data_IF_671820079471
#
_entry.id   IF_671820079471
#
_cell.length_a   1.000
_cell.length_b   1.000
_cell.length_c   1.000
_cell.angle_alpha   90.00
_cell.angle_beta   90.00
_cell.angle_gamma   90.00
#
_symmetry.space_group_name_H-M   'P 1'
#
loop_
_entity.id
_entity.type
_entity.pdbx_description
1 polymer ?
#
# COMPACT_ATOMS: atom_id res chain seq x y z
N UNK A 1 13.50 -4.31 17.24
CA UNK A 1 12.24 -4.10 16.37
C UNK A 1 11.51 -5.14 15.95
N UNK A 2 10.35 -5.52 16.73
CA UNK A 2 9.86 -6.96 15.70
C UNK A 2 9.00 -6.55 14.69
N UNK A 3 9.26 -5.60 13.84
CA UNK A 3 8.18 -5.82 13.23
C UNK A 3 8.58 -5.18 11.23
N UNK A 4 10.13 -4.96 11.42
CA UNK A 4 10.70 -5.75 10.48
C UNK A 4 10.50 -6.89 9.46
N UNK A 5 10.39 -7.76 10.67
CA UNK A 5 9.92 -9.36 9.69
C UNK A 5 8.43 -9.42 9.09
N UNK A 6 7.79 -8.22 9.40
CA UNK A 6 6.28 -8.75 8.98
C UNK A 6 6.00 -8.25 8.05
N UNK A 7 6.41 -7.23 7.10
CA UNK A 7 6.38 -6.79 5.97
C UNK A 7 6.95 -6.96 5.27
N UNK A 8 8.58 -7.19 5.31
CA UNK A 8 9.72 -7.33 4.34
C UNK A 8 9.17 -8.99 3.22
N UNK A 9 8.27 -9.83 3.77
CA UNK A 9 7.45 -10.94 2.76
C UNK A 9 6.27 -10.61 2.92
N UNK A 10 5.60 -9.77 2.76
CA UNK A 10 4.34 -9.66 2.56
C UNK A 10 4.27 -8.56 1.40
N UNK A 11 3.04 -8.75 0.70
CA UNK A 11 2.37 -7.96 -0.35
C UNK A 11 1.52 -6.62 0.52
N UNK A 12 1.34 -5.75 -0.04
CA UNK A 12 0.65 -4.61 0.23
C UNK A 12 -0.83 -5.01 -0.40
N UNK A 13 -1.54 -5.09 -0.37
CA UNK A 13 -3.17 -5.00 -1.26
C UNK A 13 -4.10 -3.77 -0.58
N UNK A 14 -4.42 -3.36 -1.70
CA UNK A 14 -5.17 -1.80 -1.41
C UNK A 14 -6.78 -2.55 -1.48
N UNK A 15 -6.99 -1.91 -0.24
CA UNK A 15 -8.34 -1.95 0.22
C UNK A 15 -9.36 -0.59 0.57
N UNK A 16 -11.00 -0.77 0.16
CA UNK A 16 -11.30 0.47 -0.01
C UNK A 16 -11.05 1.06 -1.45
N UNK A 17 -11.97 2.40 -1.23
CA UNK A 17 -12.18 3.45 -2.55
C UNK A 17 -11.73 4.49 -2.36
N UNK A 18 -11.81 5.53 -3.05
CA UNK A 18 -11.31 6.94 -3.11
C UNK A 18 -12.93 7.64 -3.50
N UNK A 19 -13.08 8.71 -2.54
CA UNK A 19 -14.19 9.66 -2.65
C UNK A 19 -13.68 10.94 -2.14
N UNK A 20 -14.96 11.86 -2.85
CA UNK A 20 -14.39 13.07 -2.06
C UNK A 20 -15.39 14.00 -1.31
N UNK A 21 -14.93 14.12 -0.36
CA UNK A 21 -15.92 15.31 0.68
C UNK A 21 -17.05 16.35 0.16
N UNK A 22 -17.47 17.14 0.53
CA UNK A 22 -18.46 18.19 0.19
C UNK A 22 -17.42 19.30 -0.21
N UNK A 23 -16.61 19.14 -0.05
CA UNK A 23 -15.61 20.88 -0.18
C UNK A 23 -14.63 19.87 -1.03
N UNK A 24 -14.43 18.91 -2.17
CA UNK A 24 -13.62 18.46 -2.95
C UNK A 24 -12.42 17.90 -1.95
N UNK A 25 -12.28 17.53 -0.55
CA UNK A 25 -11.04 17.18 -0.24
C UNK A 25 -11.01 15.96 -0.16
N UNK A 26 -10.15 14.54 -0.58
CA UNK A 26 -10.23 13.49 -0.98
C UNK A 26 -10.68 13.14 0.12
N UNK A 27 -11.15 11.55 0.11
CA UNK A 27 -10.99 10.60 1.46
C UNK A 27 -10.74 9.47 1.05
N UNK A 28 -10.45 8.50 1.88
CA UNK A 28 -10.18 7.27 1.78
C UNK A 28 -10.88 6.50 2.79
N UNK A 29 -12.04 5.43 1.66
CA UNK A 29 -13.10 4.98 2.31
C UNK A 29 -12.83 3.45 2.53
N UNK A 30 -13.16 3.04 3.74
CA UNK A 30 -12.17 1.18 3.94
C UNK A 30 -13.92 0.64 3.66
N UNK A 31 -13.42 -0.70 3.50
CA UNK A 31 -14.87 -1.39 3.42
C UNK A 31 -15.93 -1.91 4.66
N UNK A 32 -15.49 -0.81 5.50
CA UNK A 32 -16.22 -0.69 6.83
C UNK A 32 -17.54 0.84 6.32
N UNK A 33 -17.05 1.46 5.49
CA UNK A 33 -17.60 2.16 5.24
C UNK A 33 -17.59 3.49 5.22
N UNK A 34 -16.25 3.19 6.68
CA UNK A 34 -15.52 4.60 7.60
C UNK A 34 -14.61 5.64 6.06
N UNK A 35 -14.88 6.57 5.98
CA UNK A 35 -14.37 7.74 5.43
C UNK A 35 -13.21 8.64 6.19
N UNK A 36 -12.20 8.80 5.84
CA UNK A 36 -10.92 9.42 6.44
C UNK A 36 -10.71 10.45 5.43
N UNK A 37 -10.11 11.68 5.67
CA UNK A 37 -10.01 13.30 5.12
C UNK A 37 -8.25 12.66 4.75
N UNK A 38 -7.01 12.98 3.86
CA UNK A 38 -6.62 12.75 3.24
C UNK A 38 -5.69 13.46 2.25
N UNK A 39 -4.31 13.77 2.44
CA UNK A 39 -4.06 14.36 1.08
C UNK A 39 -3.72 13.83 -0.48
N UNK A 40 -3.17 14.37 -1.52
CA UNK A 40 -3.25 13.81 -2.80
C UNK A 40 -1.89 12.84 -2.41
N UNK A 41 -1.13 13.56 -2.15
CA UNK A 41 0.21 12.21 -1.23
C UNK A 41 -0.25 11.01 -1.06
N UNK A 42 -1.24 10.84 0.04
CA UNK A 42 -1.60 9.87 0.55
C UNK A 42 -2.61 9.40 -0.54
N UNK A 43 -3.45 9.63 -1.21
CA UNK A 43 -4.14 8.72 -2.04
C UNK A 43 -3.48 8.25 -3.23
N UNK A 44 -2.33 9.11 -3.84
CA UNK A 44 -1.12 8.50 -4.69
C UNK A 44 -0.30 7.53 -4.23
N UNK A 45 0.07 7.58 -2.85
CA UNK A 45 0.57 5.79 -2.27
C UNK A 45 -0.10 5.35 -2.23
N UNK A 46 -1.38 5.34 -1.64
CA UNK A 46 -2.41 3.88 -1.25
C UNK A 46 -3.27 3.69 -2.79
N UNK A 47 -2.92 4.27 -3.98
CA UNK A 47 -2.99 4.13 -5.52
C UNK A 47 -1.53 2.73 -5.91
N UNK A 48 -0.42 3.43 -5.43
CA UNK A 48 0.72 2.57 -5.72
C UNK A 48 0.49 1.11 -4.86
N UNK A 49 -0.26 0.94 -3.58
CA UNK A 49 -0.21 -0.38 -2.93
C UNK A 49 -1.46 -1.36 -2.97
N UNK A 50 -1.04 -2.09 -4.93
CA UNK A 50 -1.05 -2.61 -5.33
C UNK A 50 -0.79 -3.94 -5.66
N UNK A 51 -0.73 -5.20 -4.54
CA UNK A 51 -0.17 -6.35 -4.70
C UNK A 51 1.56 -6.25 -5.29
N UNK A 52 2.36 -5.01 -4.35
CA UNK A 52 3.58 -5.04 -4.45
C UNK A 52 3.96 -5.07 -3.04
N UNK A 53 5.34 -5.51 -2.59
CA UNK A 53 6.23 -5.03 -1.38
C UNK A 53 6.49 -4.07 -1.12
N UNK A 54 6.65 -3.89 0.25
CA UNK A 54 7.53 -2.62 0.64
C UNK A 54 8.30 -2.34 -0.08
N UNK A 55 9.57 -2.84 -0.28
CA UNK A 55 10.79 -2.87 -0.94
C UNK A 55 10.31 -2.43 -2.30
N UNK A 56 9.76 -3.04 -3.24
CA UNK A 56 9.08 -2.29 -4.75
C UNK A 56 8.43 -0.70 -4.15
N UNK A 57 7.65 -0.97 -3.43
CA UNK A 57 7.40 0.85 -3.08
C UNK A 57 7.92 2.33 -2.82
N UNK A 58 9.00 1.11 -2.51
CA UNK A 58 9.99 2.36 -1.29
C UNK A 58 10.43 2.40 -2.63
N UNK A 59 11.40 1.81 -3.43
CA UNK A 59 11.87 1.81 -5.03
C UNK A 59 11.22 3.17 -5.78
N UNK A 60 9.85 2.81 -5.85
CA UNK A 60 8.99 3.13 -6.90
C UNK A 60 9.12 4.73 -6.50
N UNK A 61 9.02 4.96 -4.90
CA UNK A 61 8.52 6.59 -4.40
C UNK A 61 10.35 7.11 -4.52
N UNK A 62 10.69 5.93 -4.49
CA UNK A 62 12.59 6.95 -4.28
C UNK A 62 12.66 7.43 -6.03
N UNK A 63 12.39 6.87 -6.76
CA UNK A 63 12.68 7.32 -8.49
C UNK A 63 12.31 8.09 -8.47
N UNK A 64 11.00 9.01 -7.78
CA UNK A 64 10.15 10.58 -8.22
C UNK A 64 10.48 11.51 -6.94
N UNK A 65 10.87 11.02 -6.32
CA UNK A 65 11.69 11.47 -4.66
C UNK A 65 13.00 12.67 -5.01
N UNK A 66 13.50 13.36 -4.14
CA UNK A 66 14.78 14.00 -4.68
C UNK A 66 14.89 14.05 -3.13
N UNK A 67 14.26 13.48 -1.95
CA UNK A 67 14.37 13.23 -0.54
C UNK A 67 16.16 12.31 -0.13
N UNK A 68 16.50 12.40 0.98
CA UNK A 68 17.40 11.11 1.39
C UNK A 68 16.73 10.09 1.73
N UNK A 69 17.18 8.94 1.19
CA UNK A 69 17.00 7.54 1.04
C UNK A 69 16.27 7.04 1.73
N UNK A 70 16.61 7.60 4.01
CA UNK A 70 16.34 7.19 5.28
C UNK A 70 15.00 8.06 5.63
N UNK A 71 14.77 9.10 5.10
CA UNK A 71 13.89 9.93 5.71
C UNK A 71 12.56 9.55 4.49
N UNK A 72 12.68 9.15 3.46
CA UNK A 72 11.92 8.51 2.84
C UNK A 72 11.38 7.16 3.04
N UNK A 73 12.07 6.25 3.59
CA UNK A 73 11.58 4.90 3.96
C UNK A 73 10.77 5.35 5.02
N UNK A 74 11.57 5.89 6.28
CA UNK A 74 10.77 6.32 7.49
C UNK A 74 9.15 7.29 7.19
N UNK A 75 9.06 7.53 6.24
CA UNK A 75 7.85 8.79 5.95
C UNK A 75 6.77 7.41 5.32
N UNK A 76 7.55 6.77 4.45
CA UNK A 76 7.10 5.32 3.76
C UNK A 76 6.32 4.57 4.87
N UNK A 77 7.12 3.82 5.90
CA UNK A 77 6.71 3.58 6.82
C UNK A 77 5.71 3.80 7.66
N UNK A 78 5.63 5.05 8.24
CA UNK A 78 4.73 5.81 8.97
C UNK A 78 3.56 5.64 7.89
N UNK A 79 3.80 5.95 6.85
CA UNK A 79 2.08 5.80 6.03
C UNK A 79 1.02 4.66 5.31
N UNK A 80 2.01 3.88 5.97
CA UNK A 80 1.87 2.41 5.36
C UNK A 80 1.39 1.66 6.50
N UNK A 81 2.06 2.17 7.53
CA UNK A 81 1.01 1.45 9.22
C UNK A 81 -0.30 2.51 9.29
N UNK A 82 -0.46 3.73 8.81
CA UNK A 82 -1.89 4.17 8.80
C UNK A 82 -2.61 3.80 7.97
N UNK A 83 -2.63 3.54 6.76
CA UNK A 83 -3.10 2.64 5.89
C UNK A 83 -3.71 1.44 6.52
N UNK A 84 -2.57 0.49 7.24
CA UNK A 84 -2.91 -0.93 7.69
C UNK A 84 -4.31 -0.30 9.00
N UNK A 85 -3.53 0.71 9.84
CA UNK A 85 -4.89 1.00 10.95
C UNK A 85 -6.24 1.34 10.77
N UNK A 86 -6.65 2.15 9.02
CA UNK A 86 -7.63 2.65 8.86
C UNK A 86 -8.20 1.62 7.99
N UNK A 87 -7.18 -0.06 7.84
CA UNK A 87 -7.97 -0.76 7.17
C UNK A 87 -8.39 -0.21 5.83
N UNK A 88 -7.61 0.68 5.16
CA UNK A 88 -7.76 0.58 3.66
C UNK A 88 -6.17 0.07 2.98
N UNK A 89 -5.41 -0.69 3.57
CA UNK A 89 -4.65 -1.74 2.87
C UNK A 89 -4.39 -2.91 3.95
N UNK A 90 -4.42 -4.38 3.18
CA UNK A 90 -4.06 -5.35 3.83
C UNK A 90 -2.51 -6.07 3.67
N UNK A 91 -1.83 -6.15 4.79
CA UNK A 91 -0.35 -7.42 4.32
C UNK A 91 -0.70 -8.54 4.05
N UNK A 92 -0.53 -9.52 2.82
CA UNK A 92 -0.49 -10.64 2.50
C UNK A 92 0.29 -11.08 2.60
N UNK A 93 0.53 -12.51 2.94
CA UNK A 93 1.53 -13.42 2.79
C UNK A 93 1.86 -13.82 1.24
N UNK A 94 3.26 -13.20 0.60
CA UNK A 94 3.19 -13.57 -1.27
C UNK A 94 3.17 -15.21 -0.96
N UNK A 95 2.03 -15.73 -1.23
CA UNK A 95 1.37 -17.16 -1.74
C UNK A 95 2.00 -17.20 -3.25
N UNK A 96 3.49 -17.73 -3.45
CA UNK A 96 3.54 -17.72 -4.76
C UNK A 96 2.01 -18.52 -5.42
N UNK A 97 1.12 -18.61 -6.06
CA UNK A 97 0.51 -19.09 -6.50
C UNK A 97 1.47 -19.64 -8.03
N UNK A 98 2.10 -20.58 -7.76
CA UNK A 98 2.92 -21.55 -8.63
C UNK A 98 1.62 -22.99 -8.50
N UNK A 99 1.44 -23.37 -9.88
CA UNK A 99 0.16 -24.27 -10.84
C UNK A 99 -1.17 -23.04 -11.29
N UNK A 100 -0.73 -22.74 -12.31
CA UNK A 100 -1.44 -23.22 -13.49
C UNK A 100 -1.27 -23.55 -14.43
N UNK A 101 -0.46 -23.65 -15.01
CA UNK A 101 0.70 -23.50 -16.40
C UNK A 101 1.47 -24.82 -16.94
N UNK A 102 1.36 -25.90 -16.31
CA UNK A 102 1.50 -27.09 -17.16
C UNK A 102 0.12 -28.07 -16.79
N UNK A 103 -0.20 -28.19 -18.40
CA UNK A 103 -1.18 -29.11 -18.78
C UNK A 103 -2.13 -28.64 -19.94
N UNK A 104 -1.24 -28.74 -21.38
CA UNK A 104 -1.33 -28.57 -22.56
C UNK A 104 -0.31 -29.05 -23.25
N UNK A 105 -0.22 -30.13 -23.15
CA UNK A 105 0.28 -31.54 -24.06
C UNK A 105 -0.93 -33.01 -23.85
N UNK A 106 -1.60 -32.50 -25.38
CA UNK A 106 -1.76 -34.06 -26.16
C UNK A 106 -2.93 -33.16 -27.40
#
# INVERSE_FOLDING_TARGET
MLMKREIENKIIVRRGEVGNDRDGTPLLINMRGEAYRVNDTAISLWNMCNGITFEELFCEVMRISSEDEREVKRSLEQMVRQFQQISVVEFKDYRISAVRRSGMQT
#
